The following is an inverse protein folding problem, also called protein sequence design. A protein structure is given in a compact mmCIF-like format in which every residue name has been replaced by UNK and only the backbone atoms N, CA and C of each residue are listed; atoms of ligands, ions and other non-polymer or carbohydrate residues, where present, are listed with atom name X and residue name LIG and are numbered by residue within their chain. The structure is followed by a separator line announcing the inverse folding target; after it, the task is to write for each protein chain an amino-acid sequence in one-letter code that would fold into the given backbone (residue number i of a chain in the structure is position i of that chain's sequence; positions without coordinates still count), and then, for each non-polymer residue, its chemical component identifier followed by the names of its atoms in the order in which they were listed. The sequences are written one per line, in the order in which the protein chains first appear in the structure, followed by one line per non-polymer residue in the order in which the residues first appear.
data_IF_507250203207
#
_entry.id   IF_507250203207
#
_cell.length_a   1.000
_cell.length_b   1.000
_cell.length_c   1.000
_cell.angle_alpha   90.00
_cell.angle_beta   90.00
_cell.angle_gamma   90.00
#
_symmetry.space_group_name_H-M   'P 1'
#
loop_
_entity.id
_entity.type
_entity.pdbx_description
1 polymer ?
#
# COMPACT_ATOMS: atom_id res chain seq x y z
N UNK A 1 -12.85 -28.50 -10.45
CA UNK A 1 -12.77 -26.86 -10.93
C UNK A 1 -13.60 -26.76 -12.04
N UNK A 2 -14.23 -25.30 -12.03
CA UNK A 2 -15.17 -24.94 -13.21
C UNK A 2 -14.12 -23.92 -14.55
N UNK A 3 -14.59 -24.34 -15.22
CA UNK A 3 -13.82 -23.12 -16.35
C UNK A 3 -14.05 -21.80 -15.70
N UNK A 4 -14.44 -21.23 -14.94
CA UNK A 4 -14.74 -19.81 -14.77
C UNK A 4 -13.41 -19.97 -13.51
N UNK A 5 -13.07 -20.63 -12.59
CA UNK A 5 -11.61 -21.08 -11.45
C UNK A 5 -10.63 -21.24 -12.40
N UNK A 6 -10.98 -22.21 -13.21
CA UNK A 6 -9.15 -22.13 -14.17
C UNK A 6 -8.92 -20.97 -14.58
N UNK A 7 -9.66 -19.85 -15.35
CA UNK A 7 -9.17 -18.75 -16.28
C UNK A 7 -9.25 -17.49 -14.67
N UNK A 8 -9.15 -17.73 -14.00
CA UNK A 8 -8.94 -16.82 -12.73
C UNK A 8 -7.40 -17.19 -12.01
N UNK A 9 -7.21 -18.67 -12.04
CA UNK A 9 -5.71 -18.73 -11.72
C UNK A 9 -4.80 -18.72 -12.82
N UNK A 10 -5.34 -18.52 -14.32
CA UNK A 10 -4.62 -18.49 -15.39
C UNK A 10 -4.05 -16.81 -15.37
N UNK A 11 -4.64 -16.22 -15.01
CA UNK A 11 -5.30 -14.66 -15.11
C UNK A 11 -3.83 -14.26 -13.50
N UNK A 12 -4.23 -14.89 -12.68
CA UNK A 12 -3.17 -14.28 -11.31
C UNK A 12 -1.35 -15.23 -11.52
N UNK A 13 -1.75 -16.24 -12.36
CA UNK A 13 -0.55 -16.40 -12.56
C UNK A 13 0.36 -15.37 -13.86
N UNK A 14 -0.18 -15.28 -14.38
CA UNK A 14 -0.06 -14.36 -15.78
C UNK A 14 0.40 -13.30 -14.87
N UNK A 15 -0.31 -12.73 -14.37
CA UNK A 15 0.03 -10.94 -13.10
C UNK A 15 1.29 -11.44 -12.18
N UNK A 16 1.51 -12.66 -11.46
CA UNK A 16 2.51 -13.20 -10.68
C UNK A 16 3.82 -13.22 -11.95
N UNK A 17 3.87 -13.99 -12.60
CA UNK A 17 4.98 -13.59 -13.68
C UNK A 17 5.45 -12.39 -14.19
N UNK A 18 3.97 -11.79 -14.29
CA UNK A 18 4.73 -10.53 -15.36
C UNK A 18 5.34 -9.66 -14.14
N UNK A 19 4.52 -9.71 -13.08
CA UNK A 19 5.00 -8.80 -11.80
C UNK A 19 6.79 -9.28 -11.32
N UNK A 20 7.19 -10.69 -11.48
CA UNK A 20 8.14 -11.43 -10.88
C UNK A 20 9.58 -10.72 -11.82
N UNK A 21 9.12 -10.94 -13.61
CA UNK A 21 9.47 -10.34 -14.66
C UNK A 21 10.15 -8.82 -14.40
N UNK A 22 9.17 -8.06 -14.01
CA UNK A 22 9.43 -6.76 -13.68
C UNK A 22 10.55 -6.34 -12.35
N UNK A 23 10.22 -7.24 -11.56
CA UNK A 23 11.20 -7.04 -10.15
C UNK A 23 12.14 -7.69 -10.39
N UNK A 24 12.41 -8.49 -11.31
CA UNK A 24 13.80 -8.56 -11.84
C UNK A 24 14.70 -7.80 -12.69
N UNK A 25 14.11 -7.42 -14.25
CA UNK A 25 14.59 -6.37 -14.72
C UNK A 25 15.03 -4.63 -13.82
N UNK A 26 13.88 -4.22 -12.62
CA UNK A 26 14.16 -3.25 -12.22
C UNK A 26 15.13 -3.55 -10.86
N UNK A 27 15.24 -4.89 -10.04
CA UNK A 27 16.52 -5.14 -9.40
C UNK A 27 17.59 -4.83 -9.93
N UNK A 28 18.00 -5.42 -11.28
CA UNK A 28 19.10 -4.72 -11.51
C UNK A 28 19.59 -3.16 -11.98
N UNK A 29 19.06 -2.37 -11.17
CA UNK A 29 19.04 -0.90 -11.70
C UNK A 29 18.54 -0.21 -9.99
N UNK A 30 18.56 -1.01 -8.99
CA UNK A 30 19.08 -0.24 -7.99
C UNK A 30 20.35 -0.86 -7.23
N UNK A 31 20.94 0.25 -7.22
CA UNK A 31 22.39 0.25 -6.60
C UNK A 31 22.52 0.64 -5.06
N UNK A 32 21.62 1.36 -5.41
CA UNK A 32 21.80 2.53 -3.35
C UNK A 32 20.12 2.09 -2.83
N UNK A 33 20.24 2.63 -1.63
CA UNK A 33 19.08 2.48 -0.76
C UNK A 33 18.00 3.35 -1.00
N UNK A 34 18.25 4.69 -1.54
CA UNK A 34 17.50 5.74 -2.48
C UNK A 34 16.61 5.07 -3.60
N UNK A 35 17.60 4.73 -4.89
CA UNK A 35 16.79 3.90 -5.74
C UNK A 35 15.49 2.94 -5.05
N UNK A 36 16.27 2.28 -4.00
CA UNK A 36 15.11 1.22 -3.98
C UNK A 36 13.44 1.33 -3.06
N UNK A 37 13.95 2.77 -2.37
CA UNK A 37 12.53 3.00 -1.68
C UNK A 37 12.06 4.24 -2.34
N UNK A 38 13.11 4.87 -2.89
CA UNK A 38 12.61 6.23 -3.38
C UNK A 38 12.88 6.15 -4.97
N UNK A 39 13.08 5.32 -5.95
CA UNK A 39 13.75 5.29 -7.06
C UNK A 39 14.38 6.44 -7.49
N UNK A 40 15.29 6.45 -6.78
CA UNK A 40 16.18 7.30 -6.80
C UNK A 40 15.62 9.08 -7.00
N UNK A 41 14.40 9.45 -6.62
CA UNK A 41 14.09 10.21 -6.73
C UNK A 41 13.96 11.12 -7.96
N UNK A 42 13.82 9.93 -9.46
CA UNK A 42 13.65 10.32 -10.44
C UNK A 42 12.71 9.99 -11.32
N UNK A 43 11.45 9.34 -10.36
CA UNK A 43 10.37 9.10 -10.82
C UNK A 43 9.72 10.33 -11.02
N UNK A 44 8.97 10.07 -12.84
CA UNK A 44 8.17 10.94 -13.42
C UNK A 44 6.69 10.99 -12.51
N UNK A 45 5.81 12.25 -12.82
CA UNK A 45 4.63 12.39 -11.85
C UNK A 45 3.56 11.38 -12.35
N UNK A 46 3.56 10.84 -13.40
CA UNK A 46 2.54 10.11 -13.54
C UNK A 46 2.80 8.30 -12.80
N UNK A 47 4.38 8.16 -12.93
CA UNK A 47 4.68 7.05 -12.53
C UNK A 47 4.51 7.09 -11.16
N UNK A 48 4.52 8.19 -10.24
CA UNK A 48 4.75 8.13 -8.60
C UNK A 48 3.35 8.53 -8.26
N UNK A 49 2.67 9.05 -9.31
CA UNK A 49 1.08 9.22 -8.52
C UNK A 49 0.63 7.35 -8.89
N UNK A 50 1.08 6.86 -9.62
CA UNK A 50 0.47 5.48 -10.28
C UNK A 50 1.03 4.48 -9.09
N UNK A 51 2.23 4.99 -9.11
CA UNK A 51 2.61 3.96 -7.84
C UNK A 51 1.74 4.14 -6.22
N UNK A 52 2.01 5.40 -6.31
CA UNK A 52 1.22 5.81 -4.70
C UNK A 52 -0.40 5.38 -4.24
N UNK A 53 -1.10 5.27 -5.66
CA UNK A 53 -2.33 4.52 -5.40
C UNK A 53 -2.02 3.32 -5.52
N UNK A 54 -0.74 2.44 -6.22
CA UNK A 54 -1.06 0.87 -6.10
C UNK A 54 -0.81 0.25 -4.95
N UNK A 55 0.19 1.28 -4.15
CA UNK A 55 0.45 1.15 -2.80
C UNK A 55 -0.60 1.45 -1.40
N UNK A 56 -1.51 2.42 -1.89
CA UNK A 56 -2.62 2.80 -0.71
C UNK A 56 -3.67 1.98 -0.61
N UNK A 57 -4.41 1.62 -2.01
CA UNK A 57 -4.77 0.85 -2.50
C UNK A 57 -5.20 -0.93 -1.87
N UNK A 58 -5.80 -0.90 -0.54
CA UNK A 58 -5.78 -2.14 0.22
C UNK A 58 -7.26 -2.74 -0.21
N UNK A 59 -7.55 -3.97 0.38
CA UNK A 59 -8.89 -4.73 0.26
C UNK A 59 -10.21 -3.80 0.93
N UNK A 60 -9.95 -2.87 1.49
CA UNK A 60 -10.63 -1.63 2.04
C UNK A 60 -11.86 -1.25 0.69
N UNK A 61 -10.85 -1.08 -0.69
CA UNK A 61 -11.70 0.28 -1.44
C UNK A 61 -12.37 -0.83 -2.56
N UNK A 62 -11.62 -2.47 -2.37
CA UNK A 62 -12.44 -3.45 -3.34
C UNK A 62 -13.27 -4.07 -2.96
N UNK A 63 -13.22 -4.31 -1.24
CA UNK A 63 -14.45 -5.33 -0.52
C UNK A 63 -14.96 -4.40 0.62
N UNK A 64 -14.07 -3.48 1.24
CA UNK A 64 -14.65 -2.96 2.54
C UNK A 64 -15.68 -1.36 1.80
N UNK A 65 -15.86 -0.76 1.27
CA UNK A 65 -16.54 0.29 0.74
C UNK A 65 -17.37 -0.26 0.14
N UNK A 66 -17.76 -0.97 -0.66
CA UNK A 66 -18.46 -1.74 -1.65
C UNK A 66 -19.68 -2.69 -0.59
N UNK A 67 -18.65 -3.30 0.47
CA UNK A 67 -19.54 -4.10 1.28
C UNK A 67 -20.28 -3.50 2.52
N UNK A 68 -19.76 -2.10 2.52
CA UNK A 68 -20.39 -1.16 3.51
C UNK A 68 -21.62 -0.92 2.63
N UNK A 69 -21.34 0.15 1.35
CA UNK A 69 -22.48 0.04 0.49
C UNK A 69 -24.01 -0.43 0.36
N UNK A 70 -23.39 -1.93 0.02
CA UNK A 70 -24.42 -2.99 0.25
C UNK A 70 -25.19 -3.28 1.40
N UNK A 71 -24.88 -2.92 2.68
CA UNK A 71 -25.21 -3.36 4.31
C UNK A 71 -25.73 -1.69 4.44
N UNK A 72 -25.30 -0.72 4.41
CA UNK A 72 -25.90 0.32 5.02
C UNK A 72 -26.31 1.46 4.13
N UNK A 73 -26.36 1.29 2.53
CA UNK A 73 -26.44 2.32 1.68
C UNK A 73 -25.44 2.47 1.08
N UNK A 74 -25.90 4.00 -0.26
CA UNK A 74 -24.69 4.52 -0.91
C UNK A 74 -24.19 5.64 0.04
N UNK A 75 -24.93 6.55 1.39
CA UNK A 75 -24.64 7.57 1.83
C UNK A 75 -23.73 7.56 2.48
N UNK A 76 -23.49 6.73 3.15
CA UNK A 76 -22.11 6.73 3.92
C UNK A 76 -20.58 6.56 3.46
N UNK A 77 -20.89 5.53 2.52
CA UNK A 77 -19.82 5.61 1.69
C UNK A 77 -19.33 6.28 0.46
N UNK A 78 -20.41 6.79 -0.12
CA UNK A 78 -20.31 8.25 -0.91
C UNK A 78 -19.35 9.51 0.12
N UNK A 79 -19.77 9.52 0.73
CA UNK A 79 -19.62 10.78 1.80
C UNK A 79 -18.23 10.23 1.66
N UNK A 80 -17.14 8.69 2.47
CA UNK A 80 -15.94 8.28 2.66
C UNK A 80 -15.66 8.97 1.16
N UNK A 81 -15.91 7.95 0.17
CA UNK A 81 -15.47 8.51 -1.14
C UNK A 81 -15.38 10.17 -1.55
N UNK A 82 -15.98 11.08 -1.25
CA UNK A 82 -15.85 12.36 -1.61
C UNK A 82 -14.95 12.86 -0.76
N UNK A 83 -14.42 12.56 0.81
CA UNK A 83 -13.73 12.55 1.65
C UNK A 83 -12.34 12.36 0.95
N UNK A 84 -11.93 10.96 0.98
CA UNK A 84 -10.83 10.42 0.28
C UNK A 84 -10.60 11.45 -0.92
N UNK A 85 -11.22 11.15 -1.95
CA UNK A 85 -10.81 12.13 -3.61
C UNK A 85 -10.37 14.16 -2.82
N UNK A 86 -11.29 14.37 -2.22
CA UNK A 86 -10.91 15.25 -1.57
C UNK A 86 -10.10 15.99 -0.93
N UNK A 87 -9.54 14.72 -0.20
CA UNK A 87 -8.37 14.81 0.78
C UNK A 87 -7.02 14.49 0.45
N UNK A 88 -7.12 13.44 -0.50
CA UNK A 88 -5.86 13.05 -1.49
C UNK A 88 -5.47 14.19 -1.77
N UNK A 89 -6.29 14.99 -3.14
CA UNK A 89 -6.30 16.26 -3.52
C UNK A 89 -5.17 17.49 -3.02
N UNK A 90 -5.95 17.63 -2.03
CA UNK A 90 -5.43 18.85 -0.88
C UNK A 90 -3.97 18.52 -0.02
N UNK A 91 -4.10 16.88 -0.10
CA UNK A 91 -2.87 16.23 0.84
C UNK A 91 -1.40 16.83 -0.74
N UNK A 92 -1.80 16.32 -1.72
CA UNK A 92 -0.83 16.67 -3.05
C UNK A 92 -0.19 17.69 -3.50
N UNK A 93 -1.14 18.65 -3.14
CA UNK A 93 -1.08 20.27 -3.70
C UNK A 93 -0.17 20.83 -2.32
N UNK A 94 -0.72 20.79 -1.10
CA UNK A 94 -0.64 21.50 -0.11
C UNK A 94 1.27 20.98 0.87
N UNK A 95 1.14 19.56 0.85
CA UNK A 95 2.01 18.38 2.16
C UNK A 95 2.90 18.14 1.06
N UNK A 96 2.36 17.01 0.19
CA UNK A 96 3.66 16.21 -0.63
C UNK A 96 4.81 17.47 -1.20
N UNK A 97 4.46 18.62 -2.05
CA UNK A 97 5.25 19.68 -2.52
C UNK A 97 6.16 19.60 -1.59
N UNK A 98 6.08 20.05 -0.17
CA UNK A 98 6.23 20.73 0.81
C UNK A 98 7.48 19.89 1.43
N UNK A 99 6.55 18.24 1.99
CA UNK A 99 7.90 17.34 1.99
C UNK A 99 9.03 16.33 1.08
N UNK A 100 8.32 16.41 0.17
CA UNK A 100 9.31 15.97 -0.93
C UNK A 100 10.28 17.25 -0.93
N UNK A 101 10.29 18.22 -0.71
CA UNK A 101 11.46 19.59 -1.13
C UNK A 101 12.16 19.68 0.48
N UNK A 102 11.78 18.87 1.45
CA UNK A 102 12.41 19.29 3.07
C UNK A 102 13.17 18.20 2.93
N UNK A 103 12.76 16.98 2.87
CA UNK A 103 12.73 15.63 2.96
C UNK A 103 13.99 15.25 1.75
N UNK A 104 14.40 15.98 0.56
CA UNK A 104 15.46 15.77 -0.03
C UNK A 104 16.38 16.51 0.57
N UNK A 105 16.36 17.81 1.01
CA UNK A 105 17.21 18.61 1.53
C UNK A 105 18.02 18.08 2.69
N UNK A 106 17.36 17.57 3.58
CA UNK A 106 17.73 16.19 4.91
C UNK A 106 18.20 14.80 4.71
N UNK A 107 17.96 14.53 3.37
CA UNK A 107 18.50 13.27 3.03
C UNK A 107 17.63 12.36 3.99
N UNK A 108 16.54 12.59 4.49
CA UNK A 108 15.31 11.83 5.05
C UNK A 108 14.85 10.88 3.74
N UNK A 109 14.98 9.35 4.00
CA UNK A 109 14.39 8.04 3.29
C UNK A 109 13.23 8.13 3.90
N UNK A 110 12.86 7.67 5.12
CA UNK A 110 11.28 7.69 6.14
C UNK A 110 11.06 8.38 6.54
N UNK A 111 9.61 8.37 7.05
CA UNK A 111 9.21 9.34 8.03
C UNK A 111 9.54 8.82 9.03
N UNK A 112 9.58 8.25 9.83
CA UNK A 112 10.68 8.62 11.41
C UNK A 112 12.15 9.40 11.79
N UNK A 113 12.62 8.69 10.28
CA UNK A 113 14.26 9.87 9.78
C UNK A 113 13.65 11.04 9.79
N UNK A 114 12.81 11.42 8.96
CA UNK A 114 12.36 12.77 8.55
C UNK A 114 12.20 13.60 9.92
N UNK A 115 11.10 12.91 10.99
CA UNK A 115 11.17 13.80 12.35
C UNK A 115 12.36 13.88 13.01
N UNK A 116 13.28 12.83 13.08
CA UNK A 116 14.07 12.76 13.82
C UNK A 116 15.39 13.71 13.21
N UNK A 117 15.79 14.23 11.65
CA UNK A 117 16.55 14.90 11.07
C UNK A 117 15.92 16.25 11.39
N UNK A 118 14.72 16.40 10.88
CA UNK A 118 13.85 17.69 11.04
C UNK A 118 14.12 18.49 12.85
N UNK A 119 13.79 17.49 13.79
CA UNK A 119 14.27 18.45 15.30
C UNK A 119 15.65 18.17 15.08
N UNK A 120 16.46 17.57 14.89
CA UNK A 120 17.68 17.15 14.96
C UNK A 120 18.00 16.70 16.64
N UNK A 121 17.45 15.23 16.16
CA UNK A 121 17.16 14.70 17.63
C UNK A 121 18.83 13.44 17.45
N UNK A 122 19.59 13.92 18.30
CA UNK A 122 20.64 13.19 18.91
C UNK A 122 20.54 11.71 19.78
N UNK A 123 19.38 11.70 20.38
CA UNK A 123 18.83 9.88 21.21
C UNK A 123 17.77 9.20 20.64
N UNK A 124 17.65 9.32 18.91
CA UNK A 124 16.66 8.69 18.26
C UNK A 124 15.41 8.30 18.52
N UNK A 125 14.89 9.20 19.88
CA UNK A 125 13.28 8.43 20.94
C UNK A 125 12.59 9.05 19.75
N UNK A 126 12.59 10.00 19.25
CA UNK A 126 11.69 10.25 18.24
C UNK A 126 10.98 9.00 17.24
N UNK A 127 12.71 8.58 16.56
CA UNK A 127 12.42 7.50 15.45
C UNK A 127 11.74 6.08 16.19
N UNK A 128 11.95 5.69 17.07
CA UNK A 128 11.58 4.69 18.54
C UNK A 128 9.75 5.06 18.22
N UNK A 129 9.48 5.88 19.06
CA UNK A 129 7.99 5.88 18.80
C UNK A 129 7.70 6.15 17.53
N UNK A 130 7.76 6.67 16.94
CA UNK A 130 7.21 6.85 15.14
C UNK A 130 7.44 5.48 14.74
N UNK A 131 8.36 4.25 15.22
CA UNK A 131 8.46 3.03 14.50
C UNK A 131 7.14 1.90 15.87
N UNK A 132 7.34 2.36 16.62
CA UNK A 132 5.66 1.84 17.77
C UNK A 132 5.13 2.17 17.23
N UNK A 133 4.73 3.10 16.96
CA UNK A 133 3.45 3.63 16.27
C UNK A 133 2.86 2.89 15.32
N UNK A 134 3.76 2.79 13.84
CA UNK A 134 3.55 2.15 13.01
C UNK A 134 3.74 1.05 13.08
N UNK A 135 3.99 0.48 13.92
CA UNK A 135 3.83 -1.72 14.30
C UNK A 135 2.47 -1.25 14.74
N UNK A 136 2.57 -1.18 15.78
CA UNK A 136 1.14 -1.07 16.16
C UNK A 136 -0.19 -1.26 15.56
N UNK A 137 -0.01 0.12 14.84
CA UNK A 137 -1.39 0.36 13.39
C UNK A 137 -0.98 -0.47 12.14
N UNK A 138 0.50 -0.91 12.14
CA UNK A 138 0.48 -1.61 10.59
C UNK A 138 0.38 -3.05 10.86
N UNK A 139 0.54 -3.69 12.27
CA UNK A 139 0.45 -5.23 12.39
C UNK A 139 -1.15 -5.61 11.71
N UNK A 140 -1.73 -4.61 12.70
CA UNK A 140 -3.52 -4.89 12.62
C UNK A 140 -4.07 -4.88 11.15
N UNK A 141 -3.53 -4.01 10.72
CA UNK A 141 -3.65 -3.44 9.18
C UNK A 141 -3.19 -4.60 8.36
N UNK A 142 -2.00 -5.01 8.19
CA UNK A 142 -1.77 -6.32 7.97
C UNK A 142 -2.63 -7.81 7.63
N UNK A 143 -2.72 -7.58 8.81
CA UNK A 143 -3.42 -8.74 9.05
C UNK A 143 -5.05 -8.71 8.80
N UNK A 144 -5.41 -8.00 8.52
CA UNK A 144 -6.98 -8.00 7.88
C UNK A 144 -6.64 -8.18 6.58
N UNK A 145 -5.81 -7.46 5.97
CA UNK A 145 -5.24 -7.79 4.56
C UNK A 145 -5.39 -9.44 4.60
N UNK A 146 -4.56 -10.05 4.73
CA UNK A 146 -4.42 -11.22 4.93
C UNK A 146 -5.58 -12.27 4.91
N UNK A 147 -6.50 -11.80 5.74
CA UNK A 147 -7.85 -12.29 6.41
C UNK A 147 -8.66 -12.28 5.18
N UNK A 148 -8.71 -10.80 4.38
CA UNK A 148 -9.63 -10.72 3.43
C UNK A 148 -9.15 -11.54 2.13
N UNK A 149 -7.86 -11.84 1.43
CA UNK A 149 -7.18 -12.27 0.41
C UNK A 149 -7.62 -14.13 0.69
N UNK A 150 -7.64 -14.68 2.57
CA UNK A 150 -8.20 -15.56 2.68
C UNK A 150 -9.60 -15.99 2.17
N UNK A 151 -10.57 -15.01 2.76
CA UNK A 151 -11.91 -15.28 2.62
C UNK A 151 -12.08 -15.03 1.02
N UNK A 152 -11.35 -14.11 0.06
CA UNK A 152 -11.67 -14.24 -1.28
C UNK A 152 -11.34 -15.74 -1.38
N UNK A 153 -10.42 -16.15 -1.51
CA UNK A 153 -9.99 -17.52 -2.05
C UNK A 153 -11.12 -19.02 -1.31
N UNK A 154 -11.84 -18.51 -0.25
CA UNK A 154 -12.32 -19.43 0.08
C UNK A 154 -13.90 -19.63 -0.51
N UNK A 155 -14.04 -18.21 -1.18
CA UNK A 155 -15.47 -17.91 -2.00
C UNK A 155 -15.10 -18.25 -3.38
N UNK A 156 -13.66 -18.42 -3.60
CA UNK A 156 -13.60 -18.59 -5.26
C UNK A 156 -13.44 -19.97 -5.59
N UNK A 157 -12.54 -20.78 -4.56
CA UNK A 157 -12.19 -22.18 -4.37
C UNK A 157 -12.95 -23.00 -3.67
N UNK A 158 -13.72 -22.61 -2.76
CA UNK A 158 -14.25 -23.62 -2.04
C UNK A 158 -13.56 -24.40 -0.86
N UNK A 159 -12.61 -23.54 -0.53
CA UNK A 159 -11.45 -24.30 0.33
C UNK A 159 -11.91 -23.85 1.81
N UNK A 160 -11.21 -24.90 2.79
CA UNK A 160 -12.05 -24.59 3.98
C UNK A 160 -10.86 -23.85 4.74
N UNK A 161 -11.07 -23.34 5.81
CA UNK A 161 -10.66 -21.96 6.50
C UNK A 161 -9.75 -22.67 6.88
N UNK A 162 -9.03 -23.76 7.41
CA UNK A 162 -7.55 -24.28 7.60
C UNK A 162 -6.64 -24.57 6.63
N UNK A 163 -7.27 -24.37 5.60
CA UNK A 163 -6.69 -24.85 4.03
C UNK A 163 -5.75 -23.16 3.32
N UNK A 164 -6.39 -22.57 4.02
CA UNK A 164 -6.33 -21.17 3.50
C UNK A 164 -5.45 -20.42 4.01
N UNK A 165 -4.68 -20.52 5.07
CA UNK A 165 -3.42 -20.18 6.32
C UNK A 165 -2.17 -20.60 5.77
N UNK A 166 -2.75 -21.80 4.68
CA UNK A 166 -1.38 -22.33 3.74
C UNK A 166 -0.72 -21.36 2.58
N UNK A 167 -1.98 -20.55 1.68
CA UNK A 167 -1.89 -19.93 0.65
C UNK A 167 -1.67 -18.54 0.95
N UNK A 168 -1.44 -17.81 2.34
CA UNK A 168 -0.85 -16.56 2.87
C UNK A 168 0.38 -16.62 3.50
#
# INVERSE_FOLDING_TARGET
MTSAQVCILISIAVYLIAMLAIGIVCSKRNNTVDDFYLGGRRLGPVVTAMSAEASDMSSWLLMGLPGVAYLTGVADPGWTAIGLGVGTYINWLVVARRLRRYSARIGAITVPDFFSRRFGEKKHILTAMAAILIIVFFVPYTASGFAACGKLFGALFGMDYQDRKSVV
#
